data_IF_913135282027
#
_entry.id   IF_913135282027
#
_cell.length_a   1.000
_cell.length_b   1.000
_cell.length_c   1.000
_cell.angle_alpha   90.00
_cell.angle_beta   90.00
_cell.angle_gamma   90.00
#
_symmetry.space_group_name_H-M   'P 1'
#
loop_
_entity.id
_entity.type
_entity.pdbx_description
1 polymer ?
#
# COMPACT_ATOMS: atom_id res chain seq x y z
N UNK A 1 37.62 -9.44 30.98
CA UNK A 1 36.46 -8.69 30.99
C UNK A 1 36.04 -7.45 29.98
N UNK A 2 36.66 -6.25 30.04
CA UNK A 2 36.70 -5.04 29.33
C UNK A 2 36.18 -5.41 27.91
N UNK A 3 36.99 -5.94 26.84
CA UNK A 3 36.58 -7.21 25.49
C UNK A 3 35.10 -6.95 25.25
N UNK A 4 34.94 -7.91 26.53
CA UNK A 4 33.82 -8.96 26.43
C UNK A 4 31.81 -7.38 26.68
N UNK A 5 32.51 -6.74 27.89
CA UNK A 5 31.58 -5.40 27.80
C UNK A 5 31.25 -4.46 26.84
N UNK A 6 32.57 -4.22 25.65
CA UNK A 6 32.91 -3.82 24.43
C UNK A 6 31.50 -4.54 23.34
N UNK A 7 31.79 -5.31 23.64
CA UNK A 7 30.94 -6.35 22.49
C UNK A 7 29.60 -6.42 22.73
N UNK A 8 29.50 -6.31 24.07
CA UNK A 8 28.16 -6.89 24.48
C UNK A 8 27.40 -5.12 24.47
N UNK A 9 27.90 -3.99 24.28
CA UNK A 9 27.94 -2.93 24.10
C UNK A 9 27.31 -2.46 22.46
N UNK A 10 28.27 -2.84 21.81
CA UNK A 10 27.84 -2.74 20.46
C UNK A 10 26.66 -3.54 19.92
N UNK A 11 26.62 -4.71 20.17
CA UNK A 11 25.44 -5.92 19.95
C UNK A 11 24.35 -5.06 20.31
N UNK A 12 24.29 -4.40 21.61
CA UNK A 12 22.93 -3.68 22.23
C UNK A 12 22.58 -2.61 21.20
N UNK A 13 23.53 -1.23 20.74
CA UNK A 13 23.28 -0.62 19.97
C UNK A 13 23.03 -0.84 18.61
N UNK A 14 23.74 -2.15 18.24
CA UNK A 14 22.81 -2.62 16.66
C UNK A 14 21.48 -3.36 16.91
N UNK A 15 21.57 -3.83 17.79
CA UNK A 15 20.30 -3.94 18.39
C UNK A 15 18.91 -3.18 18.23
N UNK A 16 19.21 -1.78 18.79
CA UNK A 16 18.69 -0.86 18.91
C UNK A 16 18.41 -0.02 17.77
N UNK A 17 19.16 0.03 16.72
CA UNK A 17 19.17 0.23 15.60
C UNK A 17 18.60 -0.18 14.74
N UNK A 18 18.44 -1.31 14.49
CA UNK A 18 17.21 -2.48 13.72
C UNK A 18 15.97 -2.52 14.70
N UNK A 19 15.38 -1.84 15.90
CA UNK A 19 14.15 -1.85 16.27
C UNK A 19 13.54 -0.23 15.31
N UNK A 20 14.40 0.50 15.08
CA UNK A 20 13.23 1.45 14.30
C UNK A 20 12.43 1.39 13.24
N UNK A 21 11.34 0.77 13.34
CA UNK A 21 10.71 0.61 12.27
C UNK A 21 9.79 1.59 11.53
N UNK A 22 9.96 1.39 10.48
CA UNK A 22 9.58 2.27 9.31
C UNK A 22 8.03 2.10 9.45
N UNK A 23 7.20 3.45 9.69
CA UNK A 23 6.11 3.98 9.19
C UNK A 23 5.88 3.85 7.51
N UNK A 24 4.47 3.59 7.41
CA UNK A 24 3.90 4.18 5.98
C UNK A 24 3.18 4.93 6.21
N UNK A 25 2.79 5.78 5.39
CA UNK A 25 1.96 7.01 4.91
C UNK A 25 0.22 6.13 5.33
N UNK A 26 -0.43 6.66 5.82
CA UNK A 26 -1.86 6.82 6.00
C UNK A 26 -2.48 6.91 4.82
N UNK A 27 -3.10 5.60 4.73
CA UNK A 27 -4.51 5.88 3.52
C UNK A 27 -5.60 6.27 3.57
N UNK A 28 -5.77 7.70 3.03
CA UNK A 28 -7.32 8.24 3.27
C UNK A 28 -8.27 7.74 2.01
N UNK A 29 -9.04 7.07 2.56
CA UNK A 29 -10.19 6.44 1.64
C UNK A 29 -11.13 7.91 1.90
N UNK A 30 -11.78 8.35 0.62
CA UNK A 30 -12.63 9.05 0.31
C UNK A 30 -14.21 8.30 0.59
N UNK A 31 -14.93 8.42 1.54
CA UNK A 31 -16.62 7.69 1.94
C UNK A 31 -17.62 8.12 1.34
N UNK A 32 -17.09 9.81 1.18
CA UNK A 32 -18.68 10.96 0.74
C UNK A 32 -18.39 11.28 -1.05
N UNK A 33 -19.84 11.67 -1.72
CA UNK A 33 -19.54 12.36 -2.73
C UNK A 33 -19.26 13.57 -2.15
N UNK A 34 -18.85 14.60 -3.07
CA UNK A 34 -19.14 16.21 -3.04
C UNK A 34 -20.55 16.79 -3.68
N UNK A 35 -20.57 15.97 -4.93
CA UNK A 35 -21.53 16.36 -5.95
C UNK A 35 -22.14 15.07 -6.15
N UNK A 36 -23.68 15.42 -6.81
CA UNK A 36 -24.64 14.24 -7.07
C UNK A 36 -23.77 13.11 -7.95
N UNK A 37 -24.16 12.08 -8.15
CA UNK A 37 -23.44 11.14 -8.55
C UNK A 37 -24.55 10.40 -9.36
N UNK A 38 -24.23 9.69 -10.60
CA UNK A 38 -25.53 8.88 -11.61
C UNK A 38 -24.80 7.38 -11.46
N UNK A 39 -25.83 7.00 -10.12
CA UNK A 39 -25.39 5.45 -9.69
C UNK A 39 -25.93 4.57 -11.00
N UNK A 40 -26.85 5.02 -11.78
CA UNK A 40 -26.90 4.23 -13.06
C UNK A 40 -26.09 3.87 -14.18
N UNK A 41 -24.55 4.39 -13.70
CA UNK A 41 -23.69 4.67 -14.58
C UNK A 41 -22.37 3.92 -13.68
N UNK A 42 -22.53 3.05 -13.00
CA UNK A 42 -21.24 2.60 -11.84
C UNK A 42 -20.72 1.29 -12.73
N UNK A 43 -19.26 1.61 -12.68
CA UNK A 43 -18.47 1.05 -13.01
C UNK A 43 -17.43 0.16 -12.23
N UNK A 44 -17.08 -1.44 -12.15
CA UNK A 44 -15.97 -1.29 -11.23
C UNK A 44 -14.67 -1.46 -11.88
N UNK A 45 -14.00 -0.79 -11.48
CA UNK A 45 -12.58 -0.79 -11.56
C UNK A 45 -11.72 -1.69 -10.44
N UNK A 46 -10.66 -1.61 -10.75
CA UNK A 46 -9.01 -2.81 -10.06
C UNK A 46 -8.04 -2.00 -10.48
N UNK A 47 -7.42 -2.05 -9.53
CA UNK A 47 -5.74 -1.52 -9.34
C UNK A 47 -4.81 -2.09 -9.07
N UNK A 48 -3.66 -2.34 -9.09
CA UNK A 48 -2.94 -3.75 -8.21
C UNK A 48 -1.44 -2.60 -8.20
N UNK A 49 -0.25 -2.98 -7.39
CA UNK A 49 0.86 -2.42 -7.05
C UNK A 49 1.52 -3.72 -6.44
N UNK A 50 2.83 -4.02 -6.85
CA UNK A 50 3.08 -5.10 -6.27
C UNK A 50 4.85 -4.75 -5.53
N UNK A 51 5.54 -4.89 -4.63
CA UNK A 51 6.68 -4.26 -4.10
C UNK A 51 7.26 -6.00 -3.76
N UNK A 52 8.49 -6.33 -3.94
CA UNK A 52 9.57 -7.43 -3.36
C UNK A 52 10.44 -7.35 -2.48
N UNK A 53 10.66 -8.58 -1.44
CA UNK A 53 11.34 -8.33 -0.76
C UNK A 53 12.84 -9.40 -0.75
N UNK A 54 13.79 -8.79 -1.11
CA UNK A 54 15.19 -9.92 -1.63
C UNK A 54 15.50 -10.51 -0.51
N UNK A 55 15.98 -11.64 -0.15
CA UNK A 55 16.28 -12.56 1.04
C UNK A 55 15.73 -12.20 2.10
N UNK A 56 14.31 -11.90 2.24
CA UNK A 56 14.07 -11.60 3.64
C UNK A 56 14.39 -9.86 4.59
N UNK A 57 15.61 -9.22 3.52
CA UNK A 57 16.46 -8.50 4.06
C UNK A 57 16.23 -7.12 3.70
N UNK A 58 16.27 -6.75 2.64
CA UNK A 58 16.30 -5.86 1.17
C UNK A 58 14.72 -5.83 0.67
N UNK A 59 13.80 -5.22 1.54
CA UNK A 59 12.48 -4.38 0.88
C UNK A 59 12.87 -3.47 -0.06
N UNK A 60 12.42 -3.81 -1.14
CA UNK A 60 12.13 -3.10 -2.69
C UNK A 60 10.82 -2.83 -2.89
N UNK A 61 10.73 -1.34 -2.81
CA UNK A 61 9.14 -0.77 -3.25
C UNK A 61 8.22 -1.55 -2.23
N UNK A 62 8.19 -2.22 -1.00
CA UNK A 62 7.37 -3.58 -0.63
C UNK A 62 6.48 -1.96 -0.01
N UNK A 63 6.85 -0.94 0.89
CA UNK A 63 6.17 -0.28 1.95
C UNK A 63 5.36 0.82 1.54
N UNK A 64 5.62 0.90 0.23
CA UNK A 64 4.45 2.18 -0.36
C UNK A 64 3.65 1.12 -1.14
N UNK A 65 3.43 0.07 -1.88
CA UNK A 65 2.74 -0.97 -2.27
C UNK A 65 0.98 -0.45 -2.54
N UNK A 66 1.07 -0.01 -1.23
CA UNK A 66 -0.76 -0.31 -0.80
C UNK A 66 -0.87 1.25 -1.46
N UNK A 67 -0.14 2.36 -1.02
CA UNK A 67 -0.29 3.75 -1.48
C UNK A 67 -0.28 4.25 -3.01
N UNK A 68 0.51 3.35 -3.96
CA UNK A 68 0.72 3.35 -5.47
C UNK A 68 -0.66 2.63 -5.86
N UNK A 69 -1.20 1.56 -5.78
CA UNK A 69 -1.87 0.70 -5.55
C UNK A 69 -3.53 1.93 -5.76
N UNK A 70 -3.54 2.14 -4.48
CA UNK A 70 -4.74 3.02 -4.33
C UNK A 70 -4.46 4.32 -5.12
N UNK A 71 -3.36 5.31 -5.69
CA UNK A 71 -3.14 5.99 -6.46
C UNK A 71 -3.85 5.75 -7.94
N UNK A 72 -3.07 4.44 -8.46
CA UNK A 72 -3.61 3.75 -10.06
C UNK A 72 -5.02 3.54 -10.38
N UNK A 73 -5.73 3.45 -8.72
CA UNK A 73 -7.12 3.02 -8.42
C UNK A 73 -7.82 4.53 -8.85
N UNK A 74 -7.08 5.43 -8.34
CA UNK A 74 -7.91 6.93 -8.33
C UNK A 74 -7.34 7.14 -9.69
N UNK A 75 -6.83 7.25 -10.30
CA UNK A 75 -6.37 7.11 -12.01
C UNK A 75 -7.04 6.88 -12.85
N UNK A 76 -7.47 5.21 -12.44
CA UNK A 76 -7.98 4.49 -13.56
C UNK A 76 -10.16 4.57 -13.33
N UNK A 77 -10.38 5.77 -12.28
CA UNK A 77 -11.64 6.35 -11.83
C UNK A 77 -11.75 7.74 -12.36
N UNK A 78 -10.80 8.37 -13.31
CA UNK A 78 -10.74 9.12 -14.03
C UNK A 78 -11.29 10.72 -13.11
N UNK A 79 -11.19 11.04 -11.95
CA UNK A 79 -11.89 11.62 -11.24
C UNK A 79 -13.50 11.11 -10.97
N UNK A 80 -14.18 10.22 -11.27
CA UNK A 80 -15.34 9.56 -10.68
C UNK A 80 -15.24 9.09 -9.21
N UNK A 81 -16.76 9.15 -8.80
CA UNK A 81 -16.72 8.98 -7.47
C UNK A 81 -16.45 7.68 -7.15
N UNK A 82 -15.14 6.92 -6.22
CA UNK A 82 -15.14 5.91 -5.96
C UNK A 82 -16.06 5.37 -4.67
N UNK A 83 -16.71 4.09 -4.42
CA UNK A 83 -17.19 3.81 -3.66
C UNK A 83 -16.69 2.02 -3.23
N UNK A 84 -17.34 1.82 -2.20
CA UNK A 84 -17.16 -0.19 -2.35
C UNK A 84 -15.50 -0.29 -2.26
N UNK A 85 -14.68 0.15 -1.86
CA UNK A 85 -13.36 -0.26 -1.69
C UNK A 85 -12.88 -1.27 -0.96
N UNK A 86 -12.51 -2.18 -1.67
CA UNK A 86 -12.16 -3.34 -1.24
C UNK A 86 -10.52 -3.79 -1.64
N UNK A 87 -10.26 -4.31 -0.51
CA UNK A 87 -8.56 -4.55 -0.67
C UNK A 87 -8.15 -5.67 -0.75
N UNK A 88 -7.48 -6.65 -1.54
CA UNK A 88 -6.96 -7.82 -1.12
C UNK A 88 -5.20 -7.64 -1.61
N UNK A 89 -4.60 -8.48 -0.35
CA UNK A 89 -3.44 -8.78 -0.67
C UNK A 89 -3.01 -10.03 -0.63
N UNK A 90 -1.79 -10.24 -1.63
CA UNK A 90 -1.66 -11.43 -2.28
C UNK A 90 0.29 -11.10 -1.86
N UNK A 91 0.97 -13.03 -1.33
CA UNK A 91 2.23 -12.29 -1.83
C UNK A 91 2.49 -14.24 -1.92
N UNK A 92 4.11 -13.99 -2.68
CA UNK A 92 4.41 -15.04 -3.40
C UNK A 92 5.93 -15.07 -2.83
N UNK A 93 6.12 -16.56 -2.22
CA UNK A 93 7.43 -17.07 -1.51
C UNK A 93 8.54 -17.56 -2.88
N UNK A 94 9.33 -17.63 -3.39
CA UNK A 94 10.23 -17.71 -4.03
C UNK A 94 11.68 -17.76 -3.66
N UNK A 95 12.85 -18.59 -3.88
CA UNK A 95 13.86 -19.14 -3.29
C UNK A 95 14.53 -17.83 -3.26
N UNK A 96 14.99 -16.39 -3.66
CA UNK A 96 15.28 -15.30 -3.97
C UNK A 96 14.74 -13.84 -3.26
N UNK A 97 13.27 -14.82 -2.36
CA UNK A 97 12.55 -13.56 -2.01
C UNK A 97 11.18 -13.53 -1.88
N UNK A 98 10.16 -12.70 -1.61
CA UNK A 98 8.95 -12.90 -1.41
C UNK A 98 8.27 -11.40 -2.32
N UNK A 99 7.34 -11.67 -3.48
CA UNK A 99 6.20 -10.48 -4.05
C UNK A 99 5.27 -10.40 -2.98
N UNK A 100 5.61 -9.14 -2.49
CA UNK A 100 3.72 -8.91 -2.23
C UNK A 100 3.23 -7.79 -2.96
N UNK A 101 1.42 -8.37 -3.45
CA UNK A 101 1.02 -7.39 -4.11
C UNK A 101 -0.37 -7.12 -3.24
N UNK A 102 -0.60 -5.67 -3.71
CA UNK A 102 -1.80 -5.00 -3.02
C UNK A 102 -2.82 -4.90 -4.18
N UNK A 103 -4.01 -5.31 -4.15
CA UNK A 103 -4.53 -5.18 -5.15
C UNK A 103 -6.37 -4.42 -4.56
N UNK A 104 -6.55 -3.31 -4.97
CA UNK A 104 -8.13 -2.91 -4.71
C UNK A 104 -8.97 -3.24 -6.16
N UNK A 105 -10.42 -2.83 -5.40
CA UNK A 105 -11.57 -3.29 -6.29
C UNK A 105 -12.17 -1.91 -5.66
N UNK A 106 -12.66 -1.21 -6.47
CA UNK A 106 -13.99 -0.29 -6.10
C UNK A 106 -14.87 -0.27 -7.51
N UNK A 107 -16.05 0.35 -7.13
CA UNK A 107 -17.08 0.85 -8.09
C UNK A 107 -17.48 2.17 -8.32
N UNK A 108 -16.59 2.78 -9.65
CA UNK A 108 -16.95 4.23 -10.32
C UNK A 108 -18.05 4.43 -10.37
N UNK A 109 -18.76 5.54 -10.05
CA UNK A 109 -19.67 6.73 -10.55
C UNK A 109 -19.58 8.22 -10.84
N UNK A 110 -19.62 8.58 -12.62
CA UNK A 110 -19.86 9.51 -12.64
C UNK A 110 -20.13 10.30 -12.27
N UNK A 111 -19.58 11.58 -12.11
CA UNK A 111 -20.27 12.93 -11.53
C UNK A 111 -21.37 13.62 -12.27
N UNK A 112 -22.69 13.75 -12.16
CA UNK A 112 -23.83 14.49 -12.83
C UNK A 112 -23.36 15.79 -13.37
N UNK A 113 -22.98 16.32 -14.42
CA UNK A 113 -22.29 17.11 -14.59
C UNK A 113 -23.87 18.58 -15.18
N UNK A 114 -24.01 19.78 -14.35
CA UNK A 114 -25.13 20.87 -14.34
C UNK A 114 -25.07 20.98 -15.56
N UNK A 115 -26.66 21.37 -15.85
CA UNK A 115 -26.53 22.18 -17.26
C UNK A 115 -26.52 23.07 -17.08
#
# INVERSE_FOLDING_TARGET
MKILKKITLIIMIVFLMVSIGCSGAPLKINSTPQQPVDTTKGRVITAKSCGFQLLLLIPIMVNNRQARAYQRLLLTAQGDYITDVKMKESWVYGFIGTAYCTEFEATAYPYIKPK
#
